data_IF_431740810785
#
_entry.id   IF_431740810785
#
_cell.length_a   1.000
_cell.length_b   1.000
_cell.length_c   1.000
_cell.angle_alpha   90.00
_cell.angle_beta   90.00
_cell.angle_gamma   90.00
#
_symmetry.space_group_name_H-M   'P 1'
#
loop_
_entity.id
_entity.type
_entity.pdbx_description
1 polymer ?
#
# COMPACT_ATOMS: atom_id res chain seq x y z
N UNK A 1 -15.53 9.87 1.30
CA UNK A 1 -14.32 11.25 0.95
C UNK A 1 -14.20 12.39 0.77
N UNK A 2 -13.79 13.25 1.28
CA UNK A 2 -13.24 15.17 1.53
C UNK A 2 -13.05 15.47 -0.71
N UNK A 3 -13.23 16.37 -0.56
CA UNK A 3 -12.77 17.15 -2.45
C UNK A 3 -11.63 17.30 -2.04
N UNK A 4 -10.80 17.17 -3.37
CA UNK A 4 -9.30 17.72 -3.23
C UNK A 4 -9.22 18.99 -4.51
N UNK A 5 -8.66 19.89 -3.72
CA UNK A 5 -9.10 21.38 -4.01
C UNK A 5 -7.77 22.03 -3.79
N UNK A 6 -7.84 23.23 -4.88
CA UNK A 6 -6.51 23.82 -4.54
C UNK A 6 -5.09 23.64 -5.09
N UNK A 7 -4.89 22.24 -6.48
CA UNK A 7 -4.01 21.42 -6.39
C UNK A 7 -3.05 22.63 -7.03
N UNK A 8 -1.64 22.66 -6.97
CA UNK A 8 -0.68 23.10 -7.10
C UNK A 8 0.79 22.45 -7.61
N UNK A 9 1.20 22.98 -8.40
CA UNK A 9 3.10 22.25 -8.60
C UNK A 9 3.73 22.93 -8.62
N UNK A 10 4.75 22.72 -7.77
CA UNK A 10 6.42 23.57 -7.82
C UNK A 10 7.74 22.33 -7.88
N UNK A 11 8.66 23.34 -8.84
CA UNK A 11 9.38 22.12 -8.04
C UNK A 11 9.95 21.84 -6.45
N UNK A 12 9.98 20.33 -6.61
CA UNK A 12 10.74 19.87 -5.31
C UNK A 12 12.26 20.07 -4.84
N UNK A 13 12.50 21.06 -4.34
CA UNK A 13 14.04 20.76 -4.29
C UNK A 13 15.12 19.89 -2.96
N UNK A 14 13.79 19.55 -2.25
CA UNK A 14 14.06 18.62 -1.31
C UNK A 14 13.12 17.79 -0.50
N UNK A 15 13.05 17.01 0.14
CA UNK A 15 11.84 16.29 0.61
C UNK A 15 12.74 14.61 1.35
N UNK A 16 12.02 14.83 2.33
CA UNK A 16 12.17 13.41 3.50
C UNK A 16 11.81 12.27 3.30
N UNK A 17 11.05 12.40 2.29
CA UNK A 17 10.25 10.81 1.67
C UNK A 17 10.94 10.55 0.24
N UNK A 18 11.28 11.04 -0.82
CA UNK A 18 12.24 11.12 -1.90
C UNK A 18 13.42 11.74 -2.19
N UNK A 19 14.21 10.95 -2.36
CA UNK A 19 15.43 11.79 -3.12
C UNK A 19 16.03 11.29 -4.18
N UNK A 20 15.64 12.58 -5.39
CA UNK A 20 16.08 12.25 -6.62
C UNK A 20 17.31 11.95 -6.82
N UNK A 21 18.46 11.06 -7.39
CA UNK A 21 19.87 11.00 -7.58
C UNK A 21 19.91 10.01 -9.38
N UNK A 22 21.19 10.73 -9.72
CA UNK A 22 21.66 10.03 -11.33
C UNK A 22 22.81 8.82 -10.75
N UNK A 23 22.43 7.70 -11.34
CA UNK A 23 23.52 6.73 -10.86
C UNK A 23 23.78 6.41 -11.93
N UNK A 24 25.84 6.82 -12.04
CA UNK A 24 26.86 6.48 -13.32
C UNK A 24 27.37 5.24 -13.12
N UNK A 25 27.25 4.00 -14.07
CA UNK A 25 27.71 3.03 -14.23
C UNK A 25 28.44 2.28 -14.89
N UNK A 26 28.84 1.16 -15.64
CA UNK A 26 29.70 0.91 -16.74
C UNK A 26 28.94 -0.84 -16.77
N UNK A 27 28.39 -0.94 -18.20
CA UNK A 27 27.89 -2.22 -18.12
C UNK A 27 28.36 -2.99 -19.20
N UNK A 28 28.78 -3.80 -19.34
CA UNK A 28 29.76 -4.70 -20.86
C UNK A 28 30.46 -3.69 -21.77
N UNK A 29 31.23 -2.95 -20.98
CA UNK A 29 32.30 -1.80 -21.54
C UNK A 29 31.92 -0.59 -22.07
N UNK A 30 30.50 -0.56 -21.77
CA UNK A 30 29.38 1.34 -22.35
C UNK A 30 28.98 1.98 -21.12
N UNK A 31 29.47 2.94 -20.95
CA UNK A 31 29.02 3.76 -19.64
C UNK A 31 27.54 4.36 -20.02
N UNK A 32 27.41 3.91 -18.94
CA UNK A 32 25.33 4.26 -19.21
C UNK A 32 25.07 5.41 -17.67
N UNK A 33 24.17 6.23 -17.58
CA UNK A 33 22.89 6.70 -16.70
C UNK A 33 21.84 6.33 -16.37
N UNK A 34 21.26 6.59 -15.27
CA UNK A 34 20.24 5.83 -15.10
C UNK A 34 19.52 6.93 -13.67
N UNK A 35 18.24 8.03 -13.67
CA UNK A 35 17.94 8.36 -13.15
C UNK A 35 16.94 8.01 -11.74
N UNK A 36 16.85 8.09 -11.09
CA UNK A 36 16.37 7.25 -9.79
C UNK A 36 15.91 7.74 -8.61
N UNK A 37 15.25 7.56 -8.13
CA UNK A 37 14.32 7.91 -6.96
C UNK A 37 14.83 6.90 -5.33
N UNK A 38 15.55 7.63 -4.44
CA UNK A 38 15.29 6.52 -3.05
C UNK A 38 14.20 7.10 -2.64
N UNK A 39 13.70 5.85 -2.11
CA UNK A 39 12.56 6.11 -1.06
C UNK A 39 12.13 5.05 -0.40
N UNK A 40 11.54 5.20 1.11
CA UNK A 40 11.77 3.68 1.85
C UNK A 40 10.90 2.31 1.14
N UNK A 41 11.35 1.52 1.98
CA UNK A 41 10.63 0.22 2.23
C UNK A 41 9.10 0.21 2.53
N UNK A 42 8.14 -0.34 2.09
CA UNK A 42 7.37 -0.49 2.96
C UNK A 42 6.56 -2.50 3.28
N UNK A 43 5.60 -2.16 4.18
CA UNK A 43 5.03 -3.10 4.44
C UNK A 43 3.22 -3.12 3.89
N UNK A 44 2.82 -4.18 4.04
CA UNK A 44 1.36 -4.66 2.92
C UNK A 44 0.54 -5.89 3.85
N UNK A 45 -0.57 -5.30 3.78
CA UNK A 45 -1.15 -6.22 4.64
C UNK A 45 -2.60 -6.99 3.65
N UNK A 46 -2.71 -7.88 3.65
CA UNK A 46 -4.16 -8.35 3.30
C UNK A 46 -4.67 -8.93 4.32
N UNK A 47 -6.23 -7.98 4.76
CA UNK A 47 -6.84 -8.50 5.45
C UNK A 47 -8.11 -8.90 5.17
N UNK A 48 -8.46 -10.36 6.00
CA UNK A 48 -9.26 -10.66 5.58
C UNK A 48 -10.33 -10.70 6.51
N UNK A 49 -12.02 -9.84 6.63
CA UNK A 49 -12.60 -9.97 7.96
C UNK A 49 -13.68 -11.06 8.19
N UNK A 50 -13.48 -12.09 8.84
CA UNK A 50 -14.37 -13.32 8.79
C UNK A 50 -15.60 -13.34 8.74
N UNK A 51 -16.26 -13.11 9.75
CA UNK A 51 -17.93 -12.52 10.00
C UNK A 51 -18.22 -12.08 8.82
N UNK A 52 -17.84 -10.58 7.95
CA UNK A 52 -18.76 -10.48 6.64
C UNK A 52 -18.20 -10.91 5.64
N UNK A 53 -17.01 -12.23 5.56
CA UNK A 53 -16.72 -12.86 4.03
C UNK A 53 -15.85 -11.64 3.17
N UNK A 54 -15.47 -10.81 3.60
CA UNK A 54 -14.63 -9.35 2.60
C UNK A 54 -12.96 -9.25 3.33
N UNK A 55 -12.64 -8.75 2.40
CA UNK A 55 -11.25 -8.10 2.35
C UNK A 55 -11.71 -6.40 2.71
N UNK A 56 -10.40 -6.28 3.80
CA UNK A 56 -10.63 -4.51 4.40
C UNK A 56 -9.81 -3.91 3.34
N UNK A 57 -9.45 -2.86 2.80
CA UNK A 57 -8.86 -2.36 1.67
C UNK A 57 -9.07 -0.97 2.26
N UNK A 58 -8.07 -0.23 1.88
CA UNK A 58 -8.13 0.96 2.19
C UNK A 58 -8.03 1.82 1.30
N UNK A 59 -8.81 3.28 0.82
CA UNK A 59 -9.06 4.22 -0.32
C UNK A 59 -8.78 5.40 0.32
N UNK A 60 -7.62 5.63 -0.96
CA UNK A 60 -7.31 7.19 -0.45
C UNK A 60 -6.76 8.21 -1.69
N UNK A 61 -6.51 8.96 -1.08
CA UNK A 61 -5.90 10.23 -2.28
C UNK A 61 -4.39 9.90 -2.78
N UNK A 62 -4.03 9.41 -3.61
CA UNK A 62 -2.74 9.50 -4.62
C UNK A 62 -2.32 10.53 -5.27
N UNK A 63 -1.97 11.47 -5.03
CA UNK A 63 -1.47 13.41 -6.03
C UNK A 63 -0.47 12.09 -7.21
N UNK A 64 0.62 11.31 -7.28
CA UNK A 64 1.07 10.60 -8.58
C UNK A 64 0.22 10.32 -9.35
N UNK A 65 -1.16 9.23 -9.14
CA UNK A 65 -1.98 9.08 -9.96
C UNK A 65 -3.26 10.18 -10.11
N UNK A 66 -3.42 10.82 -9.52
CA UNK A 66 -4.60 12.61 -9.79
C UNK A 66 -3.62 12.89 -11.16
N UNK A 67 -2.42 13.04 -11.54
CA UNK A 67 -1.31 13.95 -12.55
C UNK A 67 -1.78 13.04 -14.09
N UNK A 68 -2.33 11.38 -13.59
CA UNK A 68 -2.92 10.37 -14.75
C UNK A 68 -4.14 10.69 -15.22
N UNK A 69 -5.07 10.69 -13.95
CA UNK A 69 -6.89 10.36 -14.55
C UNK A 69 -7.27 11.39 -13.81
N UNK A 70 -6.99 12.17 -13.71
CA UNK A 70 -7.81 13.51 -12.70
C UNK A 70 -8.67 13.34 -11.78
N UNK A 71 -8.64 11.97 -10.92
CA UNK A 71 -9.48 11.29 -10.14
C UNK A 71 -8.39 11.29 -9.14
N UNK A 72 -7.29 10.67 -8.81
CA UNK A 72 -6.44 10.09 -7.82
C UNK A 72 -6.67 9.05 -7.06
N UNK A 73 -7.90 8.66 -6.45
CA UNK A 73 -8.58 7.73 -5.75
C UNK A 73 -8.08 6.69 -6.17
N UNK A 74 -7.36 5.75 -4.78
CA UNK A 74 -6.54 4.36 -5.21
C UNK A 74 -7.40 3.37 -4.26
N UNK A 75 -7.63 1.70 -4.93
CA UNK A 75 -7.93 0.83 -3.50
C UNK A 75 -6.71 0.10 -3.17
N UNK A 76 -6.17 0.10 -2.25
CA UNK A 76 -5.18 -0.26 -2.30
C UNK A 76 -4.82 -1.29 -0.77
N UNK A 77 -4.28 -2.11 -0.67
CA UNK A 77 -4.19 -3.17 1.14
C UNK A 77 -3.58 -1.98 1.61
N UNK A 78 -3.67 -2.46 3.23
CA UNK A 78 -3.37 -1.37 4.41
C UNK A 78 -1.63 -1.91 4.69
N UNK A 79 -1.06 -0.25 4.43
CA UNK A 79 0.17 -0.60 3.94
C UNK A 79 1.33 0.74 4.79
N UNK A 80 2.12 0.55 5.24
CA UNK A 80 3.23 1.42 5.76
C UNK A 80 4.35 1.50 5.52
N UNK A 81 5.11 2.64 5.77
CA UNK A 81 6.17 2.66 5.38
C UNK A 81 7.42 2.35 6.30
N UNK A 82 8.49 2.10 5.86
CA UNK A 82 9.81 1.12 6.93
C UNK A 82 10.50 2.58 7.25
N UNK A 83 9.95 3.49 8.22
CA UNK A 83 10.85 4.55 8.65
C UNK A 83 10.89 4.58 10.07
N UNK A 84 10.40 3.64 10.89
CA UNK A 84 10.88 3.07 12.19
C UNK A 84 12.22 2.41 12.41
N UNK A 85 12.82 2.42 13.77
CA UNK A 85 13.36 1.13 14.43
C UNK A 85 12.51 0.10 14.66
N UNK A 86 11.45 -0.25 14.55
CA UNK A 86 10.67 -1.34 14.41
C UNK A 86 11.10 -2.80 13.52
N UNK A 87 9.93 -4.23 13.99
CA UNK A 87 10.32 -5.22 13.13
C UNK A 87 9.53 -5.03 12.00
N UNK A 88 9.47 -5.36 10.46
CA UNK A 88 8.43 -5.14 9.48
C UNK A 88 7.18 -5.85 10.34
N UNK A 89 6.81 -7.13 10.77
CA UNK A 89 5.82 -7.19 11.73
C UNK A 89 5.14 -6.39 12.36
N UNK A 90 5.90 -5.67 13.14
CA UNK A 90 5.60 -4.58 14.52
C UNK A 90 4.71 -3.52 13.35
N UNK A 91 5.51 -2.91 12.65
CA UNK A 91 4.80 -1.62 11.97
C UNK A 91 3.98 -2.47 11.06
N UNK A 92 3.72 -3.66 10.46
CA UNK A 92 2.80 -3.93 9.73
C UNK A 92 0.92 -4.41 11.23
N UNK A 93 1.78 -4.30 12.34
CA UNK A 93 0.70 -4.59 13.53
C UNK A 93 0.30 -2.71 13.98
N UNK A 94 0.98 -2.21 13.57
CA UNK A 94 0.73 -0.43 13.73
C UNK A 94 -0.33 0.05 12.90
N UNK A 95 0.08 -0.70 11.49
CA UNK A 95 -1.00 0.18 10.19
C UNK A 95 -2.17 -0.73 10.21
N UNK A 96 -2.17 -1.79 10.47
CA UNK A 96 -3.58 -2.64 10.95
C UNK A 96 -4.21 -1.03 11.31
N UNK A 97 -3.76 -1.61 13.08
CA UNK A 97 -4.49 -0.48 14.03
C UNK A 97 -4.87 0.73 13.53
N UNK A 98 -4.02 1.84 12.73
CA UNK A 98 -3.96 3.01 12.47
C UNK A 98 -5.13 3.25 10.81
N UNK A 99 -4.65 2.84 10.44
CA UNK A 99 -5.82 2.88 8.71
C UNK A 99 -6.81 1.97 9.30
N UNK A 100 -6.92 0.37 9.77
CA UNK A 100 -8.06 0.26 9.67
C UNK A 100 -9.04 -0.35 11.14
N UNK A 101 -8.34 0.14 11.91
CA UNK A 101 -8.64 -0.05 13.60
C UNK A 101 -8.88 -1.34 13.92
N UNK A 102 -8.34 -1.90 13.77
CA UNK A 102 -8.25 -3.42 14.39
C UNK A 102 -6.92 -3.72 14.97
N UNK A 103 -7.00 -4.03 16.35
CA UNK A 103 -6.28 -4.47 16.83
C UNK A 103 -5.72 -5.87 16.77
N UNK A 104 -4.88 -6.58 16.24
CA UNK A 104 -4.03 -7.89 16.53
C UNK A 104 -3.12 -8.40 16.62
N UNK A 105 -2.85 -9.28 17.63
CA UNK A 105 -1.37 -10.02 17.79
C UNK A 105 -0.32 -10.05 17.08
N UNK A 106 0.84 -9.75 16.80
CA UNK A 106 1.54 -10.03 16.10
C UNK A 106 1.35 -11.43 15.47
N UNK A 107 1.60 -12.41 16.56
CA UNK A 107 1.43 -13.87 15.90
C UNK A 107 0.20 -14.49 15.09
N UNK A 108 -0.51 -13.15 14.71
CA UNK A 108 -1.56 -13.58 14.16
C UNK A 108 -1.41 -12.89 12.41
N UNK A 109 -0.57 -12.41 12.62
CA UNK A 109 -0.03 -11.80 11.11
C UNK A 109 0.91 -12.24 10.84
N UNK A 110 0.89 -13.35 9.51
CA UNK A 110 1.63 -14.32 9.16
C UNK A 110 2.09 -13.47 7.62
N UNK A 111 3.73 -13.94 7.37
CA UNK A 111 3.83 -13.20 6.48
C UNK A 111 4.02 -14.07 5.00
N UNK A 112 3.16 -13.53 3.95
CA UNK A 112 3.32 -14.20 2.61
C UNK A 112 4.47 -14.14 1.94
N UNK A 113 5.20 -13.14 1.37
CA UNK A 113 6.27 -13.22 0.58
C UNK A 113 6.97 -11.57 0.38
N UNK A 114 7.94 -11.32 -0.52
CA UNK A 114 8.58 -9.65 -0.67
C UNK A 114 8.62 -9.47 -2.15
N UNK A 115 8.32 -8.15 -2.34
CA UNK A 115 8.58 -7.88 -4.10
C UNK A 115 9.44 -6.94 -3.73
N UNK A 116 9.35 -6.36 -4.65
CA UNK A 116 10.32 -4.59 -5.39
C UNK A 116 9.20 -4.03 -6.45
N UNK A 117 8.89 -2.83 -5.69
CA UNK A 117 7.76 -2.30 -6.64
C UNK A 117 8.63 -1.10 -7.53
N UNK A 118 8.05 -0.47 -8.55
CA UNK A 118 8.31 0.85 -9.14
C UNK A 118 10.14 0.34 -9.63
N UNK A 119 10.68 -0.83 -9.93
CA UNK A 119 11.86 -1.10 -10.51
C UNK A 119 12.37 -0.15 -11.61
N UNK A 120 11.62 0.58 -12.25
CA UNK A 120 12.09 1.28 -13.07
C UNK A 120 12.71 2.64 -12.54
N UNK A 121 12.44 3.25 -11.66
CA UNK A 121 12.80 3.93 -11.20
C UNK A 121 13.05 4.39 -9.68
N UNK A 122 12.57 3.12 -8.75
CA UNK A 122 12.50 3.98 -6.96
C UNK A 122 13.44 2.26 -6.56
N UNK A 123 12.86 0.87 -7.02
CA UNK A 123 13.03 -0.33 -6.63
C UNK A 123 12.93 -0.61 -5.00
N UNK A 124 11.95 0.29 -4.51
CA UNK A 124 11.71 -0.04 -3.23
C UNK A 124 10.83 -1.40 -2.68
N UNK A 125 11.28 -2.26 -2.00
CA UNK A 125 11.34 -3.30 -1.03
C UNK A 125 9.67 -3.07 -0.40
N UNK A 126 8.68 -4.22 -1.04
CA UNK A 126 7.79 -4.54 -0.02
C UNK A 126 7.58 -5.68 0.85
N UNK A 127 7.23 -5.52 1.83
CA UNK A 127 7.12 -6.89 2.89
C UNK A 127 5.61 -7.02 2.50
N UNK A 128 4.66 -8.27 2.04
CA UNK A 128 3.71 -8.62 1.89
C UNK A 128 2.65 -9.62 3.45
N UNK A 129 1.98 -9.39 4.10
CA UNK A 129 1.25 -9.98 5.26
C UNK A 129 -0.10 -10.42 4.92
N UNK A 130 -0.49 -11.67 6.00
CA UNK A 130 -1.80 -11.64 5.70
C UNK A 130 -2.27 -11.73 7.04
N UNK A 131 -3.62 -10.88 7.40
CA UNK A 131 -4.00 -11.78 9.03
C UNK A 131 -5.73 -11.82 8.34
N UNK A 132 -5.93 -12.56 9.49
CA UNK A 132 -7.34 -12.77 9.41
C UNK A 132 -8.32 -12.30 10.75
N UNK A 133 -9.41 -10.85 10.87
CA UNK A 133 -10.41 -10.15 11.65
C UNK A 133 -11.14 -10.61 11.77
N UNK A 134 -12.01 -10.30 12.78
CA UNK A 134 -13.28 -10.27 13.32
C UNK A 134 -13.80 -9.00 13.60
N UNK A 135 -15.46 -8.95 13.98
CA UNK A 135 -15.55 -7.90 14.71
C UNK A 135 -15.25 -7.09 15.90
N UNK A 136 -14.73 -8.57 16.93
CA UNK A 136 -14.29 -8.65 17.92
C UNK A 136 -13.11 -7.87 17.60
N UNK A 137 -12.22 -7.89 16.72
CA UNK A 137 -11.00 -6.95 16.58
C UNK A 137 -10.92 -5.73 16.52
N UNK A 138 -12.00 -5.13 16.31
CA UNK A 138 -12.46 -4.01 15.92
C UNK A 138 -12.47 -2.81 17.04
N UNK A 139 -11.46 -2.03 17.20
CA UNK A 139 -11.75 -0.90 17.96
C UNK A 139 -11.96 0.48 18.04
N UNK A 140 -11.61 0.66 16.44
CA UNK A 140 -11.81 2.33 16.51
C UNK A 140 -12.49 1.95 15.16
N UNK A 141 -12.88 3.27 14.26
CA UNK A 141 -12.79 3.40 12.81
C UNK A 141 -11.71 3.27 12.06
N UNK A 142 -10.78 3.08 12.33
CA UNK A 142 -9.44 3.93 11.17
C UNK A 142 -9.30 4.74 10.57
N UNK A 143 -8.96 4.87 9.51
CA UNK A 143 -8.97 6.36 8.72
C UNK A 143 -7.29 6.95 8.64
N UNK A 144 -6.83 6.13 8.87
CA UNK A 144 -5.00 6.57 9.08
C UNK A 144 -4.72 7.74 10.73
N UNK A 145 -3.45 8.41 10.53
CA UNK A 145 -3.07 9.43 11.63
C UNK A 145 -3.17 10.66 11.08
N UNK A 146 -3.30 11.85 12.05
CA UNK A 146 -2.93 13.33 11.39
C UNK A 146 -3.19 13.82 10.52
N UNK A 147 -2.98 14.09 9.02
CA UNK A 147 -3.81 14.72 7.95
C UNK A 147 -4.18 13.44 7.13
N UNK A 148 -3.93 12.27 7.82
CA UNK A 148 -4.58 11.18 6.42
C UNK A 148 -5.88 11.20 6.01
N UNK A 149 -6.22 10.81 5.14
CA UNK A 149 -7.44 10.52 4.87
C UNK A 149 -7.96 9.72 4.37
N UNK A 150 -8.08 8.39 4.84
CA UNK A 150 -7.97 6.70 4.56
C UNK A 150 -9.83 6.86 4.82
N UNK A 151 -10.36 6.04 3.54
CA UNK A 151 -11.35 5.55 4.19
C UNK A 151 -10.82 3.90 3.57
N UNK A 152 -11.39 3.06 5.03
CA UNK A 152 -12.06 1.86 4.85
C UNK A 152 -13.01 0.67 4.10
N UNK A 153 -12.75 0.14 3.59
CA UNK A 153 -13.52 -0.45 2.14
C UNK A 153 -13.60 -1.97 2.25
N UNK A 154 -14.72 -2.28 2.66
CA UNK A 154 -14.72 -3.45 2.56
C UNK A 154 -15.30 -4.33 1.17
N UNK A 155 -14.77 -5.08 1.07
CA UNK A 155 -14.74 -5.95 -0.72
C UNK A 155 -15.21 -7.04 -0.67
N UNK A 156 -16.32 -7.38 -0.37
CA UNK A 156 -16.62 -9.05 -0.48
C UNK A 156 -16.42 -10.18 -1.35
N UNK A 157 -15.65 -11.09 -0.87
CA UNK A 157 -14.74 -11.77 -1.37
C UNK A 157 -15.61 -12.51 -3.02
N UNK A 158 -16.51 -12.75 -2.94
CA UNK A 158 -17.39 -13.19 -4.08
C UNK A 158 -17.22 -11.88 -5.06
N UNK A 159 -16.79 -10.60 -4.82
CA UNK A 159 -16.85 -9.66 -5.96
C UNK A 159 -14.97 -9.21 -6.41
N UNK A 160 -14.19 -10.11 -5.57
CA UNK A 160 -12.90 -9.31 -5.64
C UNK A 160 -12.35 -10.16 -7.32
N UNK A 161 -13.01 -10.94 -7.67
CA UNK A 161 -12.43 -11.42 -8.62
C UNK A 161 -12.78 -10.17 -9.74
N UNK A 162 -14.06 -10.08 -9.91
CA UNK A 162 -14.56 -8.79 -10.64
C UNK A 162 -14.09 -7.42 -10.89
N UNK A 163 -13.92 -7.13 -9.08
CA UNK A 163 -12.78 -6.00 -8.59
C UNK A 163 -11.57 -5.94 -9.40
N UNK A 164 -10.66 -7.08 -9.28
CA UNK A 164 -9.25 -7.17 -10.05
C UNK A 164 -9.48 -6.85 -11.20
N UNK A 165 -10.55 -7.55 -12.32
CA UNK A 165 -10.42 -7.07 -13.56
C UNK A 165 -11.19 -6.24 -14.07
N UNK A 166 -11.62 -5.12 -13.26
CA UNK A 166 -12.41 -3.92 -13.74
C UNK A 166 -11.03 -2.92 -13.86
N UNK A 167 -11.21 -2.25 -15.05
CA UNK A 167 -9.90 -1.67 -15.39
C UNK A 167 -10.17 -0.07 -14.81
N UNK A 168 -11.79 0.15 -14.59
CA UNK A 168 -11.84 1.21 -14.06
C UNK A 168 -11.54 1.66 -12.41
N UNK A 169 -11.45 0.39 -12.04
CA UNK A 169 -11.17 0.78 -10.64
C UNK A 169 -9.49 0.66 -10.32
N UNK A 170 -8.84 1.93 -10.07
CA UNK A 170 -7.61 2.44 -9.38
C UNK A 170 -7.22 1.60 -8.37
N UNK A 171 -5.84 0.44 -8.76
CA UNK A 171 -5.84 -0.60 -7.59
C UNK A 171 -4.13 -0.75 -7.76
N UNK A 172 -3.44 -0.83 -6.81
CA UNK A 172 -2.28 -1.52 -6.56
C UNK A 172 -1.85 -2.76 -7.60
N UNK A 173 -0.78 -2.87 -7.76
CA UNK A 173 -0.27 -4.49 -7.99
C UNK A 173 -0.05 -5.51 -7.07
N UNK A 174 0.19 -4.76 -6.09
CA UNK A 174 0.53 -5.65 -4.43
C UNK A 174 -0.98 -5.96 -4.10
N UNK A 175 -1.86 -5.47 -4.26
CA UNK A 175 -3.35 -5.54 -3.85
C UNK A 175 -3.92 -6.69 -4.72
N UNK A 176 -3.51 -6.74 -6.26
CA UNK A 176 -4.00 -7.61 -7.35
C UNK A 176 -3.24 -9.29 -6.92
N UNK A 177 -2.44 -9.10 -6.26
CA UNK A 177 -1.19 -10.38 -5.77
C UNK A 177 -2.25 -10.85 -5.27
N UNK A 178 -2.30 -10.19 -3.91
CA UNK A 178 -2.43 -10.64 -2.41
C UNK A 178 -4.03 -11.33 -2.77
N UNK A 179 -4.60 -10.85 -3.22
CA UNK A 179 -6.27 -11.44 -3.94
C UNK A 179 -6.07 -12.75 -4.11
N UNK A 180 -5.08 -12.55 -5.93
CA UNK A 180 -5.15 -13.89 -6.15
C UNK A 180 -4.08 -14.95 -5.31
N UNK A 181 -3.38 -14.72 -4.99
CA UNK A 181 -2.64 -15.42 -3.61
C UNK A 181 -3.67 -15.92 -3.22
N UNK A 182 -4.70 -15.32 -2.22
CA UNK A 182 -5.67 -15.96 -1.54
C UNK A 182 -6.43 -17.18 -1.88
N UNK A 183 -6.93 -16.59 -3.59
CA UNK A 183 -7.94 -17.31 -4.03
C UNK A 183 -7.11 -18.59 -4.30
N UNK A 184 -6.08 -18.88 -4.67
CA UNK A 184 -5.25 -20.27 -4.84
C UNK A 184 -4.40 -20.85 -3.57
N UNK A 185 -5.35 -20.43 -2.63
CA UNK A 185 -4.78 -21.37 -1.09
C UNK A 185 -6.11 -21.59 -0.19
N UNK A 186 -7.24 -20.72 -0.46
CA UNK A 186 -8.54 -20.79 0.46
C UNK A 186 -9.98 -21.14 -0.58
#
# INVERSE_FOLDING_TARGET
>A
MKKIENITLEPCSSSDFVKVERMHYTQEGVQKSWDLAQVHDSVAILIYHKGREAFVLVKQFRPPVYLKNSDGFTHELCAGIVDKELSLVEIAQEEILEETGYAVKRERIEKITSFYTAVGFAGAKQELYHVVVDDEDKVSEGGGIDVEAIEVVYLPVHKAEAFIYDENIVKTPGLMFAMTWWFARF
#
